data_IF_241185448661
#
_entry.id   IF_241185448661
#
_cell.length_a   1.000
_cell.length_b   1.000
_cell.length_c   1.000
_cell.angle_alpha   90.00
_cell.angle_beta   90.00
_cell.angle_gamma   90.00
#
_symmetry.space_group_name_H-M   'P 1'
#
loop_
_entity.id
_entity.type
_entity.pdbx_description
1 polymer ?
#
# COMPACT_ATOMS: atom_id res chain seq x y z
N UNK A 1 -15.77 -45.34 -3.22
CA UNK A 1 -17.17 -44.46 -4.29
C UNK A 1 -16.64 -43.36 -3.95
N UNK A 2 -15.92 -42.73 -4.36
CA UNK A 2 -14.92 -41.33 -3.78
C UNK A 2 -15.72 -40.19 -4.29
N UNK A 3 -15.98 -39.26 -3.25
CA UNK A 3 -16.25 -37.77 -3.36
C UNK A 3 -16.18 -36.92 -4.70
N UNK A 4 -16.99 -36.80 -5.53
CA UNK A 4 -16.92 -35.23 -6.30
C UNK A 4 -17.18 -34.66 -5.54
N UNK A 5 -16.65 -33.80 -4.65
CA UNK A 5 -16.61 -32.55 -4.34
C UNK A 5 -16.03 -31.58 -5.38
N UNK A 6 -16.61 -31.14 -5.95
CA UNK A 6 -15.77 -29.99 -6.79
C UNK A 6 -15.38 -28.72 -6.51
N UNK A 7 -15.05 -28.38 -4.99
CA UNK A 7 -14.50 -27.45 -4.49
C UNK A 7 -13.33 -26.66 -5.27
N UNK A 8 -13.44 -25.81 -5.75
CA UNK A 8 -12.09 -24.54 -6.72
C UNK A 8 -10.75 -24.61 -5.47
N UNK A 9 -9.99 -25.49 -5.31
CA UNK A 9 -8.96 -25.32 -4.28
C UNK A 9 -8.29 -24.52 -4.14
N UNK A 10 -8.28 -23.85 -2.71
CA UNK A 10 -8.85 -22.89 -1.67
C UNK A 10 -7.01 -22.28 -2.18
N UNK A 11 -6.01 -22.34 -3.22
CA UNK A 11 -5.43 -21.83 -3.05
C UNK A 11 -5.49 -20.71 -5.00
N UNK A 12 -6.96 -21.08 -5.28
CA UNK A 12 -7.11 -20.27 -6.64
C UNK A 12 -7.86 -18.72 -6.22
N UNK A 13 -8.51 -18.44 -5.08
CA UNK A 13 -9.26 -17.89 -4.59
C UNK A 13 -8.02 -16.76 -3.76
N UNK A 14 -8.32 -15.36 -4.32
CA UNK A 14 -7.70 -14.29 -3.66
C UNK A 14 -7.87 -13.50 -2.71
N UNK A 15 -6.84 -13.68 -1.38
CA UNK A 15 -7.83 -13.22 -0.44
C UNK A 15 -7.67 -11.81 -0.56
N UNK A 16 -8.85 -11.04 -0.55
CA UNK A 16 -8.92 -9.60 -0.92
C UNK A 16 -8.94 -8.87 0.66
N UNK A 17 -9.15 -9.67 1.46
CA UNK A 17 -8.71 -9.17 2.94
C UNK A 17 -7.83 -9.03 3.22
N UNK A 18 -6.98 -9.89 3.15
CA UNK A 18 -5.68 -9.70 3.38
C UNK A 18 -4.84 -8.58 2.68
N UNK A 19 -4.80 -9.06 1.22
CA UNK A 19 -4.78 -7.17 0.12
C UNK A 19 -5.67 -5.78 0.95
N UNK A 20 -6.73 -5.97 1.19
CA UNK A 20 -6.98 -4.52 1.79
C UNK A 20 -6.48 -4.06 3.41
N UNK A 21 -5.82 -5.38 4.20
CA UNK A 21 -5.13 -5.29 5.32
C UNK A 21 -3.95 -5.03 5.19
N UNK A 22 -3.43 -5.83 4.22
CA UNK A 22 -1.89 -5.04 3.30
C UNK A 22 -1.72 -3.78 2.78
N UNK A 23 -2.61 -3.10 2.18
CA UNK A 23 -3.11 -2.00 1.95
C UNK A 23 -2.99 -0.62 3.00
N UNK A 24 -4.10 -0.96 3.50
CA UNK A 24 -3.98 -0.47 4.77
C UNK A 24 -2.79 -0.09 5.42
N UNK A 25 -2.41 -1.09 5.56
CA UNK A 25 -0.84 -1.26 6.65
C UNK A 25 0.10 -0.56 5.65
N UNK A 26 0.31 -0.27 4.52
CA UNK A 26 0.70 0.34 3.79
C UNK A 26 0.96 2.14 3.47
N UNK A 27 -0.24 1.90 3.42
CA UNK A 27 -1.31 3.45 3.60
C UNK A 27 -0.26 4.14 4.93
N UNK A 28 -0.64 3.31 6.21
CA UNK A 28 -0.06 3.87 7.67
C UNK A 28 1.51 4.10 7.82
N UNK A 29 1.94 3.59 6.54
CA UNK A 29 3.73 3.65 6.88
C UNK A 29 3.67 4.41 6.01
N UNK A 30 3.14 5.07 5.23
CA UNK A 30 3.69 6.27 4.17
C UNK A 30 3.30 7.39 5.17
N UNK A 31 2.08 7.50 5.69
CA UNK A 31 1.91 8.55 6.76
C UNK A 31 3.06 8.82 7.61
N UNK A 32 3.36 7.49 8.29
CA UNK A 32 4.74 7.47 8.74
C UNK A 32 5.84 7.98 8.93
N UNK A 33 5.86 7.85 7.37
CA UNK A 33 7.63 8.38 6.78
C UNK A 33 7.26 9.80 6.10
N UNK A 34 5.63 10.45 6.01
CA UNK A 34 5.43 11.75 5.72
C UNK A 34 5.92 12.49 6.80
N UNK A 35 5.58 12.05 8.27
CA UNK A 35 5.52 12.68 9.43
C UNK A 35 6.90 12.69 9.95
N UNK A 36 7.60 11.58 9.69
CA UNK A 36 9.59 11.54 10.16
C UNK A 36 10.02 12.96 9.40
N UNK A 37 9.69 12.82 7.78
CA UNK A 37 10.31 13.37 7.14
C UNK A 37 10.20 15.14 8.07
N UNK A 38 9.02 15.46 7.88
CA UNK A 38 9.05 16.79 8.38
C UNK A 38 9.45 17.05 10.08
N UNK A 39 10.15 16.42 10.27
CA UNK A 39 10.80 15.81 11.93
C UNK A 39 12.12 16.33 11.72
N UNK A 40 12.77 15.75 10.54
CA UNK A 40 14.36 15.81 10.76
C UNK A 40 14.15 17.16 9.76
N UNK A 41 13.84 17.63 8.87
CA UNK A 41 14.08 19.07 8.55
C UNK A 41 13.94 19.79 10.07
N UNK A 42 13.44 19.80 10.58
CA UNK A 42 13.27 21.32 11.85
C UNK A 42 14.75 21.00 12.44
N UNK A 43 15.32 19.77 12.81
CA UNK A 43 16.60 19.27 13.30
C UNK A 43 17.86 20.06 13.32
N UNK A 44 18.37 20.09 11.92
CA UNK A 44 19.19 20.24 11.04
C UNK A 44 20.12 21.32 11.40
N UNK A 45 20.17 22.46 11.74
CA UNK A 45 20.74 23.67 11.39
C UNK A 45 21.85 24.36 12.14
N UNK A 46 21.06 24.58 13.24
CA UNK A 46 21.30 25.32 14.89
C UNK A 46 22.47 24.91 15.56
N UNK A 47 23.18 23.53 15.87
CA UNK A 47 23.78 23.12 16.43
C UNK A 47 25.10 22.80 16.17
N UNK A 48 25.72 22.84 14.55
CA UNK A 48 26.91 22.96 14.32
C UNK A 48 27.33 23.68 14.28
N UNK A 49 28.32 23.99 15.30
CA UNK A 49 29.41 25.38 15.69
C UNK A 49 30.11 25.74 14.15
N UNK A 50 30.05 25.49 13.11
CA UNK A 50 30.86 26.26 11.88
C UNK A 50 30.11 25.94 10.31
N UNK A 51 30.36 27.12 10.13
CA UNK A 51 29.52 27.42 8.94
C UNK A 51 29.13 26.63 7.66
N UNK A 52 30.93 26.06 7.52
CA UNK A 52 30.91 24.93 6.48
C UNK A 52 30.09 22.97 6.98
N UNK A 53 29.89 22.99 7.86
CA UNK A 53 29.08 21.66 8.53
C UNK A 53 27.77 22.49 8.21
N UNK A 54 27.33 23.67 9.06
CA UNK A 54 25.80 24.06 9.21
C UNK A 54 25.30 23.92 7.76
N UNK A 55 26.13 23.97 6.85
CA UNK A 55 25.67 23.92 5.17
C UNK A 55 25.89 22.89 4.70
N UNK A 56 26.17 21.92 5.24
CA UNK A 56 26.80 20.59 4.60
C UNK A 56 25.52 20.09 5.53
N UNK A 57 25.27 19.70 6.74
CA UNK A 57 24.04 19.44 7.06
C UNK A 57 22.58 19.92 6.59
N UNK A 58 22.41 21.05 6.63
CA UNK A 58 21.30 21.78 5.93
C UNK A 58 21.17 21.04 3.78
N UNK A 59 22.63 20.40 3.13
CA UNK A 59 22.36 20.58 1.96
C UNK A 59 21.69 18.72 2.06
N UNK A 60 22.86 17.91 2.82
CA UNK A 60 22.41 16.41 3.65
C UNK A 60 20.71 16.47 4.11
N UNK A 61 19.77 17.60 4.86
CA UNK A 61 18.77 17.20 5.14
C UNK A 61 18.03 17.31 4.13
N UNK A 62 18.27 18.22 3.31
CA UNK A 62 17.17 18.78 2.25
C UNK A 62 17.26 17.66 1.54
N UNK A 63 18.00 16.56 0.95
CA UNK A 63 17.90 15.34 -0.04
C UNK A 63 17.50 14.37 0.91
N UNK A 64 17.81 14.18 1.94
CA UNK A 64 17.27 13.14 2.82
C UNK A 64 15.68 13.46 2.95
N UNK A 65 15.56 14.38 3.16
CA UNK A 65 13.81 14.98 2.89
C UNK A 65 13.52 14.81 2.04
N UNK A 66 13.56 15.12 0.64
CA UNK A 66 13.39 14.46 -0.60
C UNK A 66 13.33 12.83 -0.92
N UNK A 67 14.36 12.41 -0.23
CA UNK A 67 14.12 10.98 -0.24
C UNK A 67 13.10 10.24 -0.04
N UNK A 68 13.08 10.88 1.29
CA UNK A 68 11.61 10.10 2.10
C UNK A 68 10.22 10.43 1.63
N UNK A 69 10.47 12.10 1.40
CA UNK A 69 8.99 12.28 0.38
C UNK A 69 8.76 11.12 -0.53
N UNK A 70 9.94 10.97 -1.26
CA UNK A 70 9.71 10.20 -3.02
C UNK A 70 9.30 8.77 -2.17
N UNK A 71 9.97 8.09 -1.28
CA UNK A 71 9.35 6.60 -0.12
C UNK A 71 7.79 6.75 0.17
N UNK A 72 7.52 7.80 0.49
CA UNK A 72 6.27 8.33 1.27
C UNK A 72 5.49 7.66 -0.25
N UNK A 73 5.48 8.68 -0.87
CA UNK A 73 4.84 8.99 -2.24
C UNK A 73 4.78 7.05 -2.57
N UNK A 74 5.26 6.63 -3.25
CA UNK A 74 5.62 5.23 -3.48
C UNK A 74 5.02 4.50 -2.27
N UNK A 75 5.05 4.02 -1.67
CA UNK A 75 4.27 3.57 -0.49
C UNK A 75 3.01 3.94 -0.62
N UNK A 76 2.40 5.26 -0.49
CA UNK A 76 1.01 5.20 -0.87
C UNK A 76 0.83 4.89 -1.84
N UNK A 77 0.90 4.89 -2.83
CA UNK A 77 0.60 4.51 -4.73
C UNK A 77 0.47 3.05 -3.98
N UNK A 78 1.65 2.01 -3.61
CA UNK A 78 1.40 0.86 -3.45
C UNK A 78 0.20 0.23 -2.69
N UNK A 79 -0.23 0.93 -1.90
CA UNK A 79 -1.20 0.95 -0.75
C UNK A 79 -2.28 0.99 -1.08
N UNK A 80 -2.50 2.18 -2.22
CA UNK A 80 -3.33 2.38 -2.89
C UNK A 80 -3.68 1.18 -4.00
N UNK A 81 -2.84 0.70 -4.76
CA UNK A 81 -3.02 -0.63 -5.87
C UNK A 81 -3.07 -1.79 -5.09
N UNK A 82 -3.11 -1.66 -3.91
CA UNK A 82 -3.54 -3.33 -3.21
C UNK A 82 -5.02 -2.70 -3.17
N UNK A 83 -5.23 -1.87 -2.48
CA UNK A 83 -7.01 -1.96 -2.61
C UNK A 83 -7.77 -1.94 -3.27
N UNK A 84 -6.92 -1.81 -4.23
CA UNK A 84 -7.67 -1.32 -5.88
C UNK A 84 -7.91 -2.57 -6.43
N UNK A 85 -7.18 -3.57 -6.53
CA UNK A 85 -6.95 -5.03 -6.69
C UNK A 85 -7.88 -6.02 -6.06
N UNK A 86 -7.51 -5.42 -4.59
CA UNK A 86 -8.72 -6.42 -3.76
C UNK A 86 -10.18 -5.93 -4.04
N UNK A 87 -10.74 -5.06 -4.66
CA UNK A 87 -12.26 -4.17 -4.95
C UNK A 87 -12.14 -4.85 -6.44
N UNK A 88 -11.24 -5.20 -7.70
CA UNK A 88 -11.08 -5.57 -8.75
C UNK A 88 -11.76 -7.00 -8.40
N UNK A 89 -11.18 -7.76 -7.48
CA UNK A 89 -11.51 -9.12 -7.27
C UNK A 89 -12.93 -9.36 -7.19
N UNK A 90 -13.46 -8.04 -5.98
CA UNK A 90 -14.75 -8.90 -5.35
C UNK A 90 -15.45 -8.18 -6.78
N UNK A 91 -15.26 -7.42 -7.18
CA UNK A 91 -16.17 -7.42 -8.43
C UNK A 91 -16.01 -8.36 -9.51
N UNK A 92 -14.99 -8.93 -9.89
CA UNK A 92 -14.88 -9.95 -10.44
C UNK A 92 -15.69 -11.05 -9.86
N UNK A 93 -15.82 -11.15 -8.47
CA UNK A 93 -16.33 -12.68 -8.31
C UNK A 93 -17.73 -12.07 -7.92
N UNK A 94 -18.66 -10.81 -7.67
CA UNK A 94 -20.08 -10.46 -7.61
C UNK A 94 -20.22 -11.14 -9.31
N UNK A 95 -19.73 -10.19 -10.09
CA UNK A 95 -20.18 -10.17 -11.46
C UNK A 95 -20.29 -11.73 -12.24
N UNK A 96 -19.40 -12.97 -11.76
CA UNK A 96 -19.61 -14.13 -12.05
C UNK A 96 -20.36 -14.83 -11.06
N UNK A 97 -20.53 -14.48 -9.77
CA UNK A 97 -22.02 -15.24 -9.13
C UNK A 97 -23.33 -14.56 -9.61
N UNK A 98 -23.63 -13.57 -10.46
CA UNK A 98 -24.80 -12.70 -10.80
C UNK A 98 -25.10 -13.91 -11.91
N UNK A 99 -23.82 -13.51 -12.88
CA UNK A 99 -24.33 -14.76 -14.04
C UNK A 99 -24.67 -16.07 -14.15
N UNK A 100 -23.66 -16.76 -12.51
CA UNK A 100 -24.69 -18.35 -12.67
C UNK A 100 -25.90 -18.11 -11.68
N UNK A 101 -26.33 -17.59 -10.92
CA UNK A 101 -27.83 -16.83 -10.82
C UNK A 101 -28.78 -16.74 -12.10
N UNK A 102 -28.56 -16.18 -13.01
CA UNK A 102 -29.34 -15.64 -14.41
C UNK A 102 -29.17 -16.96 -15.17
N UNK A 103 -28.34 -17.60 -15.42
CA UNK A 103 -28.47 -19.09 -15.78
C UNK A 103 -29.09 -20.04 -15.25
N UNK A 104 -29.44 -19.97 -13.70
CA UNK A 104 -29.93 -21.03 -13.36
C UNK A 104 -31.70 -20.95 -12.88
N UNK A 105 -32.11 -19.37 -13.64
CA UNK A 105 -33.14 -18.89 -13.89
C UNK A 105 -34.15 -19.15 -14.97
N UNK A 106 -33.45 -19.54 -16.28
CA UNK A 106 -33.29 -19.54 -17.49
C UNK A 106 -33.92 -21.29 -17.85
N UNK A 107 -33.59 -22.35 -16.94
CA UNK A 107 -33.44 -23.43 -17.26
C UNK A 107 -34.91 -24.34 -16.02
#
# INVERSE_FOLDING_TARGET
>A
MSDENGGAPAHLLVDTDELRRAGNATLGDSDFIETASHHVHMAGSSSYGSGALSTAARQFSDRFSYALRQLAEDTDEAGRSLRGTAQAYEYMDTTVADQFDEMGHTG
#
